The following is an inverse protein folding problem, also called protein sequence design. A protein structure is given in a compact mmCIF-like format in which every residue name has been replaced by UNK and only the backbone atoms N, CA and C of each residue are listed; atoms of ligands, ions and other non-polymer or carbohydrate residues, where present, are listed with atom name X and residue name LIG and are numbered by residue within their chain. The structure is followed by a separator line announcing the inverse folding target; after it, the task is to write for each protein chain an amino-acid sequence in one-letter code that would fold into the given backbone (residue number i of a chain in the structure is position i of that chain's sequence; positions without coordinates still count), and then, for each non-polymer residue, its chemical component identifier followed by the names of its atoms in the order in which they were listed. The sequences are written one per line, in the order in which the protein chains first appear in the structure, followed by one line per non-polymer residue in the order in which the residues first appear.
data_IF_607810645965
#
_entry.id   IF_607810645965
#
_cell.length_a   1.000
_cell.length_b   1.000
_cell.length_c   1.000
_cell.angle_alpha   90.00
_cell.angle_beta   90.00
_cell.angle_gamma   90.00
#
_symmetry.space_group_name_H-M   'P 1'
#
loop_
_entity.id
_entity.type
_entity.pdbx_description
1 polymer ?
#
# COMPACT_ATOMS: atom_id res chain seq x y z
N UNK A 1 -16.35 12.40 -0.42
CA UNK A 1 -15.41 13.07 0.14
C UNK A 1 -13.85 13.39 -0.86
N UNK A 2 -13.34 12.98 -2.34
CA UNK A 2 -12.46 14.07 -3.01
C UNK A 2 -13.51 14.77 -3.55
N UNK A 3 -14.54 14.11 -4.01
CA UNK A 3 -15.70 15.17 -5.00
C UNK A 3 -15.98 16.39 -4.36
N UNK A 4 -16.04 16.42 -2.60
CA UNK A 4 -16.38 16.97 -1.95
C UNK A 4 -15.73 18.25 -1.89
N UNK A 5 -14.40 18.04 -0.84
CA UNK A 5 -13.81 18.68 0.00
C UNK A 5 -12.26 19.00 -1.50
N UNK A 6 -11.76 18.11 -2.31
CA UNK A 6 -11.14 18.01 -3.19
C UNK A 6 -9.49 17.77 -2.80
N UNK A 7 -8.49 17.84 -3.45
CA UNK A 7 -6.87 18.03 -2.73
C UNK A 7 -6.73 18.94 -1.70
N UNK A 8 -5.89 19.00 -0.67
CA UNK A 8 -5.79 19.94 0.05
C UNK A 8 -5.03 21.27 -0.74
N UNK A 9 -5.23 22.54 -0.29
CA UNK A 9 -4.24 23.78 -0.70
C UNK A 9 -3.54 24.68 0.30
N UNK A 10 -2.60 25.66 0.01
CA UNK A 10 -2.53 26.49 1.11
C UNK A 10 -3.05 27.71 1.85
N UNK A 11 -4.52 26.81 1.35
CA UNK A 11 -5.21 27.99 2.71
C UNK A 11 -5.82 26.51 3.94
N UNK A 12 -5.16 25.70 3.48
CA UNK A 12 -5.12 24.64 5.13
C UNK A 12 -4.08 24.35 5.69
N UNK A 13 -4.39 24.83 7.18
CA UNK A 13 -3.24 24.93 8.16
C UNK A 13 -2.14 23.87 7.73
N UNK A 14 -2.53 22.58 7.86
CA UNK A 14 -1.26 21.37 7.65
C UNK A 14 -0.56 21.72 5.98
N UNK A 15 -1.01 22.82 5.33
CA UNK A 15 -0.48 22.66 3.64
C UNK A 15 0.01 24.16 3.65
N UNK A 16 -0.13 25.02 4.28
CA UNK A 16 0.27 26.15 4.02
C UNK A 16 1.85 26.30 3.52
N UNK A 17 2.94 25.94 3.85
CA UNK A 17 4.10 25.98 3.00
C UNK A 17 3.96 24.23 2.34
N UNK A 18 3.33 24.06 1.65
CA UNK A 18 3.36 22.47 1.14
C UNK A 18 1.99 23.17 -0.07
N UNK A 19 2.85 23.70 -1.58
CA UNK A 19 2.51 23.69 -2.85
C UNK A 19 2.38 22.52 -3.32
N UNK A 20 1.10 21.97 -3.77
CA UNK A 20 0.74 20.83 -4.49
C UNK A 20 0.59 21.13 -5.80
N UNK A 21 0.32 22.42 -6.09
CA UNK A 21 0.29 22.90 -7.72
C UNK A 21 1.26 22.27 -8.90
N UNK A 22 2.39 21.84 -8.37
CA UNK A 22 3.34 21.13 -9.37
C UNK A 22 2.71 19.44 -9.86
N UNK A 23 1.93 18.54 -8.52
CA UNK A 23 1.59 17.48 -8.89
C UNK A 23 0.11 17.44 -9.55
N UNK A 24 -0.53 18.74 -9.13
CA UNK A 24 -1.65 18.37 -10.09
C UNK A 24 -2.00 19.09 -11.12
N UNK A 25 -0.57 20.19 -12.21
CA UNK A 25 -0.79 20.47 -13.06
C UNK A 25 -0.69 19.43 -14.20
N UNK A 26 -0.16 18.48 -14.07
CA UNK A 26 0.67 16.69 -14.55
C UNK A 26 -1.00 16.14 -14.25
N UNK A 27 -1.33 15.70 -15.76
CA UNK A 27 -1.89 14.31 -16.10
C UNK A 27 -1.73 12.81 -15.55
N UNK A 28 -2.37 12.14 -14.59
CA UNK A 28 -1.86 10.51 -14.23
C UNK A 28 -2.60 10.00 -15.00
N UNK A 29 -2.36 8.85 -15.52
CA UNK A 29 -3.41 7.52 -15.32
C UNK A 29 -3.16 6.28 -14.11
N UNK A 30 -4.06 6.25 -14.08
CA UNK A 30 -3.61 4.72 -13.46
C UNK A 30 -2.93 3.52 -13.53
N UNK A 31 -2.30 3.69 -12.10
CA UNK A 31 -1.22 2.31 -12.59
C UNK A 31 -2.36 1.00 -13.28
N UNK A 32 -1.72 0.15 -13.83
CA UNK A 32 -1.82 -1.45 -14.65
C UNK A 32 -0.83 -2.06 -13.72
N UNK A 33 -1.10 -3.76 -13.63
CA UNK A 33 -0.42 -4.76 -13.03
C UNK A 33 0.65 -5.23 -14.25
N UNK A 34 1.36 -5.96 -14.04
CA UNK A 34 2.37 -6.42 -14.97
C UNK A 34 3.70 -5.79 -14.69
N UNK A 35 3.89 -4.57 -14.28
CA UNK A 35 5.29 -4.17 -14.41
C UNK A 35 6.40 -5.07 -13.43
N UNK A 36 7.34 -5.28 -13.47
CA UNK A 36 8.63 -6.38 -12.85
C UNK A 36 9.71 -4.81 -12.65
N UNK A 37 10.45 -5.36 -11.43
CA UNK A 37 11.60 -4.18 -11.24
C UNK A 37 13.02 -5.78 -11.49
N UNK A 38 14.11 -5.01 -11.90
CA UNK A 38 15.06 -6.03 -11.82
C UNK A 38 15.53 -5.82 -10.39
N UNK A 39 16.61 -7.27 -10.01
CA UNK A 39 16.31 -7.63 -9.32
C UNK A 39 17.87 -7.21 -8.15
N UNK A 40 18.46 -6.66 -8.73
CA UNK A 40 19.73 -5.62 -8.60
C UNK A 40 19.30 -4.39 -8.54
N UNK A 41 17.96 -3.43 -8.38
CA UNK A 41 17.37 -2.63 -8.40
C UNK A 41 16.63 -2.96 -7.32
N UNK A 42 16.15 -4.59 -6.94
CA UNK A 42 16.03 -4.35 -5.22
C UNK A 42 16.60 -4.68 -4.50
N UNK A 43 17.59 -5.45 -4.51
CA UNK A 43 18.77 -5.81 -4.13
C UNK A 43 19.52 -4.46 -3.70
N UNK A 44 19.69 -3.17 -4.12
CA UNK A 44 20.44 -1.60 -3.99
C UNK A 44 19.25 -1.10 -3.08
N UNK A 45 18.28 -1.20 -3.15
CA UNK A 45 17.20 -0.61 -2.37
C UNK A 45 16.97 -1.35 -0.85
N UNK A 46 17.79 -1.98 -0.62
CA UNK A 46 17.49 -3.06 0.94
C UNK A 46 18.41 -1.92 1.80
N UNK A 47 18.11 -2.28 3.10
CA UNK A 47 18.75 -2.00 4.62
C UNK A 47 19.70 -3.29 4.34
N UNK A 48 21.09 -2.38 4.30
CA UNK A 48 22.13 -3.90 4.68
C UNK A 48 22.30 -4.39 6.28
N UNK A 49 22.20 -5.27 6.08
CA UNK A 49 22.30 -6.32 7.26
C UNK A 49 20.88 -6.21 8.42
N UNK A 50 19.51 -5.96 7.51
CA UNK A 50 18.47 -6.16 8.22
C UNK A 50 18.38 -7.48 7.80
N UNK A 51 17.73 -8.11 8.68
CA UNK A 51 17.15 -9.48 8.75
C UNK A 51 15.78 -8.99 8.65
N UNK A 52 15.17 -9.13 7.58
CA UNK A 52 13.55 -9.50 7.57
C UNK A 52 12.97 -9.47 6.13
N UNK A 53 11.69 -10.14 6.64
CA UNK A 53 10.54 -10.82 5.56
C UNK A 53 10.47 -9.28 4.67
N UNK A 54 10.51 -9.62 3.24
CA UNK A 54 10.16 -7.94 2.56
C UNK A 54 9.62 -8.26 1.50
N UNK A 55 8.67 -7.75 1.46
CA UNK A 55 7.44 -7.23 0.54
C UNK A 55 7.80 -6.54 -0.65
N UNK A 56 7.84 -6.46 -2.02
CA UNK A 56 7.74 -5.90 -3.32
C UNK A 56 7.19 -5.78 -3.88
N UNK A 57 6.86 -4.49 -4.29
CA UNK A 57 5.62 -3.41 -5.25
C UNK A 57 6.43 -3.06 -6.36
N UNK A 58 5.45 -3.13 -7.03
CA UNK A 58 5.80 -2.54 -8.48
C UNK A 58 4.60 -1.61 -8.77
N UNK A 59 4.42 -0.28 -8.46
CA UNK A 59 3.28 0.90 -8.95
C UNK A 59 2.17 -0.12 -8.33
N UNK A 60 2.45 -0.38 -7.04
CA UNK A 60 1.26 -0.56 -6.36
C UNK A 60 0.82 -2.11 -6.28
N UNK A 61 1.61 -2.92 -7.27
CA UNK A 61 0.88 -4.19 -7.29
C UNK A 61 2.42 -4.75 -6.31
N UNK A 62 1.51 -5.80 -6.07
CA UNK A 62 2.40 -7.26 -5.02
C UNK A 62 3.18 -7.81 -6.08
N UNK A 63 4.48 -7.94 -5.72
CA UNK A 63 5.44 -8.96 -6.76
C UNK A 63 5.97 -10.30 -5.82
N UNK A 64 5.11 -11.10 -5.89
CA UNK A 64 5.60 -11.98 -4.80
C UNK A 64 6.83 -12.90 -5.05
N UNK A 65 7.16 -13.13 -6.47
CA UNK A 65 8.45 -13.33 -7.19
C UNK A 65 9.43 -12.38 -6.70
N UNK A 66 9.63 -11.04 -6.52
CA UNK A 66 10.55 -10.44 -5.86
C UNK A 66 10.91 -10.28 -4.24
N UNK A 67 9.93 -11.05 -3.32
CA UNK A 67 9.48 -10.44 -2.35
C UNK A 67 10.12 -11.86 -1.52
N UNK A 68 10.53 -11.45 -0.08
CA UNK A 68 11.66 -12.38 0.55
C UNK A 68 10.61 -13.35 1.97
N UNK A 69 9.89 -13.68 1.46
CA UNK A 69 8.35 -14.69 2.45
C UNK A 69 8.83 -15.62 2.66
N UNK A 70 10.18 -16.23 2.57
CA UNK A 70 10.34 -17.69 3.03
C UNK A 70 10.52 -17.81 4.81
N UNK A 71 10.04 -19.02 5.32
CA UNK A 71 10.44 -19.42 7.02
C UNK A 71 9.46 -18.17 7.68
N UNK A 72 8.07 -17.75 7.01
CA UNK A 72 7.43 -17.07 7.88
C UNK A 72 6.80 -18.02 8.73
N UNK A 73 6.48 -17.58 9.88
CA UNK A 73 6.11 -18.60 11.23
C UNK A 73 4.42 -19.27 10.57
N UNK A 74 4.39 -20.51 11.02
CA UNK A 74 2.82 -20.82 11.19
C UNK A 74 1.93 -19.82 11.44
N UNK A 75 0.30 -19.83 10.80
CA UNK A 75 0.04 -18.62 11.40
C UNK A 75 -0.21 -17.67 10.76
N UNK A 76 1.29 -17.29 9.86
CA UNK A 76 1.16 -15.64 9.59
C UNK A 76 1.14 -15.87 8.09
N UNK A 77 0.29 -15.33 7.54
CA UNK A 77 -0.04 -14.88 6.25
C UNK A 77 0.07 -13.75 5.12
N UNK A 78 0.75 -14.06 4.03
CA UNK A 78 1.11 -12.59 3.69
C UNK A 78 0.46 -12.90 1.83
N UNK A 79 -0.22 -11.90 1.72
CA UNK A 79 -1.12 -12.42 0.22
C UNK A 79 -1.25 -10.90 -0.72
N UNK A 80 -1.35 -10.35 -2.01
CA UNK A 80 -1.99 -9.45 -2.14
C UNK A 80 -3.21 -9.15 -2.21
N UNK A 81 -3.39 -8.20 -1.99
CA UNK A 81 -4.84 -7.62 -1.28
C UNK A 81 -5.99 -7.91 -2.76
N UNK A 82 -5.98 -7.40 -3.88
CA UNK A 82 -6.41 -7.63 -4.95
C UNK A 82 -6.86 -9.07 -4.65
N UNK A 83 -5.81 -10.05 -4.46
CA UNK A 83 -6.38 -11.75 -4.66
C UNK A 83 -7.52 -12.07 -3.52
N UNK A 84 -6.79 -11.29 -2.36
CA UNK A 84 -7.80 -11.36 -0.71
C UNK A 84 -9.21 -10.55 -1.52
N UNK A 85 -9.08 -9.90 -1.67
CA UNK A 85 -10.72 -9.19 -2.22
C UNK A 85 -11.50 -10.21 -3.11
N UNK A 86 -10.63 -10.59 -4.61
CA UNK A 86 -11.55 -11.01 -5.42
C UNK A 86 -11.91 -12.72 -4.66
N UNK A 87 -10.58 -13.64 -3.73
CA UNK A 87 -10.83 -14.65 -3.79
C UNK A 87 -11.74 -14.64 -2.28
N UNK A 88 -11.80 -13.98 -1.56
CA UNK A 88 -12.49 -14.17 -0.08
C UNK A 88 -13.19 -12.82 0.26
N UNK A 89 -13.80 -11.79 -0.02
CA UNK A 89 -13.68 -10.30 0.34
C UNK A 89 -14.31 -10.69 1.75
N UNK A 90 -15.88 -11.02 2.06
CA UNK A 90 -15.92 -10.80 3.30
C UNK A 90 -15.12 -11.30 4.49
N UNK A 91 -13.85 -11.91 4.02
CA UNK A 91 -13.13 -12.23 5.66
C UNK A 91 -12.06 -10.08 5.72
N UNK A 92 -12.31 -9.70 4.84
CA UNK A 92 -11.40 -8.58 4.36
C UNK A 92 -12.44 -7.21 4.32
N UNK A 93 -13.60 -7.21 3.93
CA UNK A 93 -14.14 -5.97 4.19
C UNK A 93 -14.61 -5.42 4.63
N UNK A 94 -15.32 -5.74 5.99
CA UNK A 94 -14.62 -4.66 7.32
C UNK A 94 -14.19 -4.16 7.73
N UNK A 95 -12.88 -4.45 7.43
CA UNK A 95 -11.35 -4.39 8.33
C UNK A 95 -11.07 -3.24 7.13
N UNK A 96 -11.36 -3.17 5.73
CA UNK A 96 -10.60 -2.49 5.12
C UNK A 96 -11.26 -0.63 5.16
N UNK A 97 -10.53 -0.38 5.20
CA UNK A 97 -10.59 2.05 5.25
C UNK A 97 -11.27 1.98 6.71
N UNK A 98 -12.01 0.95 7.86
CA UNK A 98 -12.16 0.91 8.91
C UNK A 98 -11.59 1.91 10.19
N UNK A 99 -10.08 2.37 9.82
CA UNK A 99 -8.91 3.47 10.57
C UNK A 99 -8.80 4.22 9.78
N UNK A 100 -9.74 4.61 8.81
CA UNK A 100 -9.00 5.92 8.16
C UNK A 100 -9.57 6.96 8.54
N UNK A 101 -10.40 6.86 10.35
CA UNK A 101 -10.89 8.31 10.72
C UNK A 101 -12.47 9.14 10.27
N UNK A 102 -12.46 9.95 10.57
CA UNK A 102 -13.98 10.15 10.26
C UNK A 102 -14.03 10.93 9.20
N UNK A 103 -12.90 11.30 8.88
CA UNK A 103 -12.71 12.32 7.25
C UNK A 103 -11.00 12.36 6.47
N UNK A 104 -10.32 11.40 5.91
CA UNK A 104 -9.41 11.21 4.97
C UNK A 104 -9.08 13.12 4.28
N UNK A 105 -7.96 13.15 4.59
CA UNK A 105 -8.03 14.49 3.36
C UNK A 105 -7.80 13.85 2.01
N UNK A 106 -7.67 14.89 1.48
CA UNK A 106 -8.11 14.75 -0.10
C UNK A 106 -6.75 13.76 -0.83
N UNK A 107 -5.75 13.72 -0.24
CA UNK A 107 -4.73 12.74 -0.79
C UNK A 107 -5.11 11.09 -0.22
N UNK A 108 -5.72 11.20 0.99
CA UNK A 108 -5.79 9.87 1.68
C UNK A 108 -7.11 9.29 0.87
N UNK A 109 -8.30 10.71 0.78
CA UNK A 109 -9.15 9.84 -0.20
C UNK A 109 -9.08 9.48 -1.58
N UNK A 110 -8.36 10.14 -2.38
CA UNK A 110 -7.54 9.76 -3.77
C UNK A 110 -6.79 8.19 -3.28
N UNK A 111 -6.20 8.26 -2.69
CA UNK A 111 -5.17 6.82 -2.24
C UNK A 111 -6.08 5.88 -2.11
N UNK A 112 -7.03 6.04 -1.63
CA UNK A 112 -7.96 4.70 -1.04
C UNK A 112 -8.88 4.65 -2.15
N UNK A 113 -9.44 5.61 -2.99
CA UNK A 113 -10.29 5.62 -4.28
C UNK A 113 -9.73 4.84 -5.34
N UNK A 114 -8.10 4.77 -5.53
CA UNK A 114 -7.59 4.44 -6.62
C UNK A 114 -6.48 3.06 -6.07
N UNK A 115 -7.24 2.36 -4.98
CA UNK A 115 -6.64 1.53 -4.05
C UNK A 115 -6.18 0.02 -5.30
N UNK A 116 -5.88 -0.54 -6.09
CA UNK A 116 -6.15 -1.51 -7.03
C UNK A 116 -5.22 -3.24 -6.49
N UNK A 117 -4.60 -2.66 -5.43
CA UNK A 117 -3.56 -3.88 -4.68
C UNK A 117 -2.66 -3.37 -3.37
N UNK A 118 -2.36 -4.03 -3.19
CA UNK A 118 -1.26 -4.05 -1.46
C UNK A 118 -0.82 -5.02 -0.84
N UNK A 119 -0.80 -5.55 0.31
CA UNK A 119 -0.31 -6.00 0.96
C UNK A 119 -1.74 -6.63 1.76
N UNK A 120 -2.20 -7.93 1.79
CA UNK A 120 -2.71 -8.34 2.90
C UNK A 120 -1.58 -9.33 4.14
N UNK A 121 -1.72 -8.70 5.18
CA UNK A 121 -0.79 -9.75 6.39
C UNK A 121 -1.48 -10.11 7.49
N UNK A 122 -1.97 -10.92 7.75
CA UNK A 122 -2.45 -11.86 8.70
C UNK A 122 -1.52 -12.57 9.41
N UNK A 123 -1.93 -12.64 10.99
CA UNK A 123 -0.93 -12.68 12.23
C UNK A 123 -2.10 -13.50 12.77
N UNK A 124 -1.78 -14.42 13.01
CA UNK A 124 -2.63 -15.69 14.46
C UNK A 124 -2.72 -15.05 15.69
N UNK A 125 -3.32 -15.15 16.46
CA UNK A 125 -3.44 -14.61 17.79
C UNK A 125 -2.06 -15.47 18.65
N UNK A 126 -1.42 -15.17 19.29
CA UNK A 126 -0.24 -15.63 20.35
C UNK A 126 1.30 -16.34 18.78
N UNK A 127 1.01 -15.81 18.24
CA UNK A 127 2.40 -15.59 17.18
C UNK A 127 3.04 -15.05 17.23
N UNK A 128 4.63 -15.28 17.30
CA UNK A 128 5.80 -14.19 17.56
C UNK A 128 6.53 -14.05 16.04
N UNK A 129 6.98 -12.75 15.91
CA UNK A 129 8.08 -12.96 14.52
C UNK A 129 9.35 -12.83 15.45
N UNK A 130 10.56 -13.83 14.84
CA UNK A 130 11.88 -13.79 15.10
C UNK A 130 12.89 -12.27 14.06
N UNK A 131 11.98 -12.13 13.13
CA UNK A 131 12.59 -11.14 12.26
C UNK A 131 11.75 -9.83 12.10
#
# INVERSE_FOLDING_TARGET
VLSERGLPSQRDEDWKYTSIKPITRSRFSPAIPGNDCPEDFVAAATIKDLDAWQLVFADGFYLPHRSKTNGLPEGVRVASLADALTKKPESIADRLGSVMGEIPHGFAAMNSAFVGDGALVEIAAGVQLEK
#
